data_IF_718713542741
#
_entry.id   IF_718713542741
#
_cell.length_a   1.000
_cell.length_b   1.000
_cell.length_c   1.000
_cell.angle_alpha   90.00
_cell.angle_beta   90.00
_cell.angle_gamma   90.00
#
_symmetry.space_group_name_H-M   'P 1'
#
loop_
_entity.id
_entity.type
_entity.pdbx_description
1 polymer ?
#
# COMPACT_ATOMS: atom_id res chain seq x y z
N UNK A 1 28.68 -10.33 6.62
CA UNK A 1 27.74 -9.29 5.81
C UNK A 1 25.84 -10.36 6.54
N UNK A 2 25.45 -9.60 7.56
CA UNK A 2 23.53 -10.40 7.44
C UNK A 2 22.99 -9.83 6.19
N UNK A 3 22.83 -10.90 5.20
CA UNK A 3 21.74 -10.70 3.91
C UNK A 3 20.49 -9.55 4.07
N UNK A 4 20.55 -8.56 4.10
CA UNK A 4 18.89 -7.27 4.14
C UNK A 4 18.25 -8.44 3.74
N UNK A 5 17.20 -8.27 4.36
CA UNK A 5 15.47 -8.80 3.98
C UNK A 5 15.30 -7.80 3.02
N UNK A 6 14.55 -7.94 1.92
CA UNK A 6 13.88 -7.00 1.37
C UNK A 6 12.41 -7.25 0.83
N UNK A 7 11.46 -6.89 1.22
CA UNK A 7 9.99 -6.91 1.40
C UNK A 7 9.83 -6.46 -0.43
N UNK A 8 9.12 -7.60 -0.80
CA UNK A 8 7.89 -7.14 -1.82
C UNK A 8 6.86 -6.82 -1.24
N UNK A 9 6.68 -5.81 -2.42
CA UNK A 9 5.05 -4.95 -1.85
C UNK A 9 4.21 -4.68 -3.39
N UNK A 10 3.07 -4.13 -3.18
CA UNK A 10 2.17 -3.75 -4.09
C UNK A 10 1.60 -1.91 -4.11
N UNK A 11 1.02 -1.94 -5.11
CA UNK A 11 0.61 -0.62 -4.59
C UNK A 11 -0.95 -0.66 -5.13
N UNK A 12 -2.23 -1.27 -4.87
CA UNK A 12 -3.32 -1.30 -5.41
C UNK A 12 -4.51 -0.46 -5.34
N UNK A 13 -4.74 0.16 -6.51
CA UNK A 13 -5.57 1.20 -6.86
C UNK A 13 -7.16 0.67 -7.08
N UNK A 14 -7.58 1.17 -5.96
CA UNK A 14 -9.52 1.05 -6.28
C UNK A 14 -9.98 2.27 -6.89
N UNK A 15 -10.45 1.63 -8.58
CA UNK A 15 -10.93 3.00 -8.88
C UNK A 15 -11.55 2.51 -10.54
N UNK A 16 -12.87 2.86 -10.85
CA UNK A 16 -13.39 2.68 -11.54
C UNK A 16 -13.01 3.42 -13.22
N UNK A 17 -11.82 3.51 -13.48
CA UNK A 17 -11.14 4.09 -14.51
C UNK A 17 -11.55 5.62 -14.66
N UNK A 18 -12.56 5.79 -13.86
CA UNK A 18 -13.16 7.81 -14.51
C UNK A 18 -13.02 8.81 -13.44
N UNK A 19 -12.44 7.86 -12.09
CA UNK A 19 -12.66 8.72 -10.72
C UNK A 19 -11.79 8.95 -9.86
N UNK A 20 -11.47 10.02 -10.33
CA UNK A 20 -10.27 11.14 -9.51
C UNK A 20 -9.04 11.54 -10.52
N UNK A 21 -8.88 13.19 -10.80
CA UNK A 21 -8.12 14.09 -12.04
C UNK A 21 -6.55 13.86 -11.75
N UNK A 22 -6.35 12.79 -10.63
CA UNK A 22 -4.50 12.76 -10.24
C UNK A 22 -4.14 11.74 -10.93
N UNK A 23 -3.20 12.12 -12.15
CA UNK A 23 -2.09 10.94 -12.38
C UNK A 23 -1.87 9.90 -11.87
N UNK A 24 -1.64 9.04 -12.19
CA UNK A 24 -0.66 7.96 -11.87
C UNK A 24 0.86 8.29 -11.21
N UNK A 25 0.78 9.31 -11.62
CA UNK A 25 2.38 9.75 -11.54
C UNK A 25 2.68 10.19 -10.29
N UNK A 26 1.20 10.90 -9.66
CA UNK A 26 1.53 11.79 -8.20
C UNK A 26 1.33 10.22 -6.95
N UNK A 27 0.27 9.21 -7.44
CA UNK A 27 0.66 8.43 -6.60
C UNK A 27 2.15 7.79 -6.19
N UNK A 28 2.79 7.72 -7.94
CA UNK A 28 3.87 7.28 -7.75
C UNK A 28 4.57 7.67 -7.21
N UNK A 29 4.87 9.16 -7.12
CA UNK A 29 5.89 10.26 -6.40
C UNK A 29 5.62 10.37 -4.96
N UNK A 30 4.11 10.34 -4.39
CA UNK A 30 3.75 9.97 -2.90
C UNK A 30 4.51 8.46 -2.43
N UNK A 31 4.42 7.79 -3.11
CA UNK A 31 4.98 5.80 -2.74
C UNK A 31 6.22 6.36 -2.46
N UNK A 32 6.99 6.83 -3.61
CA UNK A 32 8.18 6.74 -3.75
C UNK A 32 9.04 7.12 -1.94
N UNK A 33 8.77 8.54 -1.51
CA UNK A 33 9.15 9.09 -0.33
C UNK A 33 8.75 8.25 0.70
N UNK A 34 7.46 7.37 0.65
CA UNK A 34 7.26 6.50 1.80
C UNK A 34 8.35 5.46 1.95
N UNK A 35 8.52 4.61 0.37
CA UNK A 35 9.58 3.89 0.59
C UNK A 35 10.85 4.22 0.38
N UNK A 36 11.00 5.28 0.41
CA UNK A 36 12.81 6.30 0.75
C UNK A 36 12.19 6.25 2.69
N UNK A 37 11.39 7.03 2.67
CA UNK A 37 11.29 7.30 4.79
C UNK A 37 11.45 6.03 5.12
N UNK A 38 10.81 4.81 4.61
CA UNK A 38 11.02 3.07 5.14
C UNK A 38 12.29 2.78 4.99
N UNK A 39 13.17 3.14 4.23
CA UNK A 39 14.91 2.62 3.65
C UNK A 39 15.79 3.39 5.17
N UNK A 40 15.32 4.64 5.06
CA UNK A 40 15.69 5.28 6.34
C UNK A 40 15.45 4.67 7.50
N UNK A 41 14.55 4.17 8.13
CA UNK A 41 14.25 2.79 8.63
C UNK A 41 14.68 2.23 9.01
N UNK A 42 15.06 1.32 8.26
CA UNK A 42 15.70 -0.33 8.15
C UNK A 42 14.94 -1.05 7.51
N UNK A 43 14.00 -0.41 6.94
CA UNK A 43 12.70 -1.23 5.56
C UNK A 43 13.31 -1.27 4.55
N UNK A 44 13.66 -1.92 4.26
CA UNK A 44 13.86 -2.21 2.63
C UNK A 44 12.89 -2.84 1.35
N UNK A 45 12.06 -1.92 1.06
CA UNK A 45 10.98 -2.59 -0.14
C UNK A 45 11.64 -2.34 -1.25
N UNK A 46 11.57 -3.21 -2.33
CA UNK A 46 11.87 -3.60 -3.48
C UNK A 46 10.98 -2.35 -4.53
N UNK A 47 11.74 -1.77 -4.84
CA UNK A 47 11.22 -0.73 -5.56
C UNK A 47 10.86 -0.87 -7.22
N UNK A 48 9.74 -1.80 -7.65
CA UNK A 48 9.51 -2.15 -8.71
C UNK A 48 8.49 -1.12 -9.29
N UNK A 49 8.54 -0.17 -10.27
CA UNK A 49 7.66 0.82 -11.12
C UNK A 49 6.18 -0.46 -11.60
N UNK A 50 6.38 -1.45 -11.67
CA UNK A 50 5.69 -2.17 -12.13
C UNK A 50 4.82 -2.78 -11.10
N UNK A 51 5.11 -2.76 -9.77
CA UNK A 51 4.14 -2.96 -8.45
C UNK A 51 2.64 -2.53 -8.10
N UNK A 52 2.18 -1.59 -9.43
CA UNK A 52 1.32 -0.84 -9.16
C UNK A 52 -0.05 -1.54 -9.89
N UNK A 53 -0.83 -1.86 -9.26
CA UNK A 53 -1.96 -3.10 -9.74
C UNK A 53 -3.85 -2.36 -9.65
N UNK A 54 -4.11 -2.05 -10.85
CA UNK A 54 -5.86 -0.85 -11.20
C UNK A 54 -6.79 -2.02 -10.87
N UNK A 55 -7.41 -1.85 -9.56
CA UNK A 55 -8.65 -3.09 -9.67
C UNK A 55 -10.31 -2.33 -9.80
N UNK A 56 -11.21 -2.81 -10.30
CA UNK A 56 -12.58 -2.21 -9.73
C UNK A 56 -12.51 -2.46 -8.12
N UNK A 57 -13.58 -1.55 -7.88
CA UNK A 57 -14.11 -2.00 -6.37
C UNK A 57 -15.15 -2.74 -6.43
N UNK A 58 -14.95 -3.97 -6.98
CA UNK A 58 -15.86 -5.51 -6.50
C UNK A 58 -14.88 -6.52 -5.57
N UNK A 59 -15.60 -7.79 -5.11
CA UNK A 59 -15.10 -8.58 -4.38
C UNK A 59 -14.26 -9.44 -5.21
N UNK A 60 -15.20 -9.98 -6.29
CA UNK A 60 -14.14 -10.80 -7.15
C UNK A 60 -12.37 -10.47 -7.64
N UNK A 61 -12.77 -9.06 -7.58
CA UNK A 61 -11.13 -8.92 -8.43
C UNK A 61 -10.59 -8.58 -7.02
N UNK A 62 -10.88 -8.30 -5.83
CA UNK A 62 -9.93 -7.96 -4.65
C UNK A 62 -9.48 -9.31 -4.53
N UNK A 63 -10.42 -10.27 -4.36
CA UNK A 63 -10.07 -11.53 -4.44
C UNK A 63 -8.91 -12.10 -4.69
N UNK A 64 -9.12 -11.96 -5.97
CA UNK A 64 -8.01 -12.66 -6.84
C UNK A 64 -7.10 -11.41 -7.18
N UNK A 65 -6.24 -10.24 -6.24
CA UNK A 65 -5.61 -9.90 -5.94
C UNK A 65 -5.31 -10.25 -4.93
N UNK A 66 -5.39 -10.58 -3.77
CA UNK A 66 -4.67 -11.19 -2.51
C UNK A 66 -4.48 -12.47 -3.34
N UNK A 67 -5.29 -13.42 -3.73
CA UNK A 67 -4.38 -14.64 -4.67
C UNK A 67 -3.29 -14.16 -4.99
N UNK A 68 -2.84 -13.49 -6.38
CA UNK A 68 -1.94 -13.27 -7.01
C UNK A 68 -0.90 -12.25 -5.63
N UNK A 69 -1.18 -11.51 -4.98
CA UNK A 69 -0.24 -11.43 -4.12
C UNK A 69 0.58 -12.31 -3.26
N UNK A 70 -0.18 -13.56 -2.95
CA UNK A 70 0.03 -14.65 -2.26
C UNK A 70 1.13 -15.08 -2.89
N UNK A 71 0.89 -15.38 -4.15
CA UNK A 71 1.84 -16.34 -4.77
C UNK A 71 2.88 -15.67 -5.21
N UNK A 72 2.84 -14.55 -5.22
CA UNK A 72 3.95 -13.28 -5.33
C UNK A 72 4.79 -13.21 -4.39
N UNK A 73 4.97 -13.80 -3.38
CA UNK A 73 5.29 -13.48 -1.94
C UNK A 73 5.07 -12.24 -1.69
N UNK A 74 4.04 -11.42 -1.47
CA UNK A 74 3.40 -9.81 -1.67
C UNK A 74 3.60 -9.76 0.11
N UNK A 75 4.39 -9.07 0.59
CA UNK A 75 4.25 -9.01 2.17
C UNK A 75 3.28 -7.46 2.83
N UNK A 76 3.95 -6.62 1.77
CA UNK A 76 3.24 -5.20 2.07
C UNK A 76 2.46 -4.82 1.17
N UNK A 77 1.05 -4.42 1.13
CA UNK A 77 -0.10 -4.14 0.30
C UNK A 77 -0.65 -2.99 0.44
N UNK A 78 -0.27 -1.64 -0.12
CA UNK A 78 -0.74 -0.16 0.08
C UNK A 78 -2.37 -0.04 -1.15
N UNK A 79 -3.09 -0.16 -0.28
CA UNK A 79 -4.25 0.36 -0.73
C UNK A 79 -5.16 1.75 -1.20
N UNK A 80 -4.72 2.13 -2.11
CA UNK A 80 -5.42 3.88 -2.36
C UNK A 80 -6.90 3.09 -2.48
N UNK A 81 -7.73 4.22 -2.17
CA UNK A 81 -9.39 4.28 -2.26
C UNK A 81 -9.91 5.52 -2.53
N UNK A 82 -11.11 5.31 -2.80
CA UNK A 82 -11.83 6.97 -2.89
C UNK A 82 -12.72 6.93 -1.61
N UNK A 83 -13.01 8.14 -1.38
CA UNK A 83 -13.85 8.49 0.41
C UNK A 83 -15.07 7.77 0.22
N UNK A 84 -15.73 7.23 -0.95
CA UNK A 84 -16.85 6.69 -1.15
C UNK A 84 -16.84 5.19 -1.13
N UNK A 85 -15.39 4.94 -0.86
CA UNK A 85 -15.38 3.20 -0.85
C UNK A 85 -15.28 3.15 0.56
N UNK A 86 -15.09 3.81 1.55
CA UNK A 86 -14.58 3.59 3.15
C UNK A 86 -15.23 1.93 3.58
N UNK A 87 -16.24 1.67 3.04
CA UNK A 87 -16.02 0.13 3.62
C UNK A 87 -15.36 -0.89 2.82
N UNK A 88 -14.54 -0.73 1.73
CA UNK A 88 -13.53 -1.85 1.17
C UNK A 88 -12.48 -1.56 2.67
N UNK A 89 -12.20 -0.73 3.09
CA UNK A 89 -11.14 -0.91 4.28
C UNK A 89 -11.01 -1.89 5.70
N UNK A 90 -12.63 -2.21 5.73
CA UNK A 90 -13.01 -3.44 6.65
C UNK A 90 -12.50 -4.39 5.87
N UNK A 91 -12.69 -4.73 4.75
CA UNK A 91 -12.94 -6.19 3.80
C UNK A 91 -11.22 -6.28 3.90
N UNK A 92 -10.12 -5.13 3.56
CA UNK A 92 -8.90 -4.72 3.14
C UNK A 92 -7.92 -5.90 4.08
N UNK A 93 -8.82 -5.64 5.12
CA UNK A 93 -8.14 -5.57 6.38
C UNK A 93 -7.89 -6.94 6.88
N UNK A 94 -9.47 -7.70 6.50
CA UNK A 94 -9.87 -9.11 6.77
C UNK A 94 -9.22 -10.24 6.13
N UNK A 95 -9.31 -9.56 4.54
CA UNK A 95 -8.65 -10.06 3.78
C UNK A 95 -6.85 -10.24 3.92
N UNK A 96 -6.40 -9.14 4.54
CA UNK A 96 -4.93 -8.87 4.48
C UNK A 96 -4.31 -9.87 5.60
N UNK A 97 -5.02 -10.10 6.49
CA UNK A 97 -5.17 -11.51 7.78
C UNK A 97 -5.30 -12.64 7.66
N UNK A 98 -6.45 -13.38 6.39
CA UNK A 98 -6.35 -14.38 6.06
C UNK A 98 -5.26 -14.91 4.61
N UNK A 99 -4.62 -13.87 4.42
CA UNK A 99 -3.75 -14.10 3.41
C UNK A 99 -2.49 -14.04 3.95
N UNK A 100 -2.15 -13.70 4.92
CA UNK A 100 -0.78 -13.15 5.61
C UNK A 100 0.03 -12.14 5.23
N UNK A 101 -0.88 -10.94 4.98
CA UNK A 101 -0.53 -9.92 3.87
C UNK A 101 -0.35 -8.43 4.78
N UNK A 102 0.64 -7.48 4.92
CA UNK A 102 0.29 -6.41 5.46
C UNK A 102 -0.58 -5.49 4.58
N UNK A 103 -1.30 -4.98 5.30
CA UNK A 103 -2.67 -4.09 4.53
C UNK A 103 -2.06 -2.93 5.18
N UNK A 104 -2.20 -1.56 3.85
CA UNK A 104 -2.55 -0.06 4.62
C UNK A 104 -3.47 0.39 3.96
N UNK A 105 -4.56 1.18 3.97
CA UNK A 105 -5.40 1.97 3.14
C UNK A 105 -4.82 3.26 3.42
N UNK A 106 -4.79 3.98 2.34
CA UNK A 106 -4.67 5.38 2.15
C UNK A 106 -5.80 5.72 1.08
N UNK A 107 -6.31 6.96 1.54
CA UNK A 107 -7.04 7.80 1.18
C UNK A 107 -6.74 8.17 -0.05
N UNK A 108 -7.37 8.29 -1.21
CA UNK A 108 -7.13 9.19 -2.24
C UNK A 108 -7.18 11.30 -1.68
N UNK A 109 -7.68 11.41 -0.83
CA UNK A 109 -7.90 12.42 -0.34
C UNK A 109 -6.46 13.26 0.26
N UNK A 110 -5.73 12.20 0.77
CA UNK A 110 -4.71 12.61 1.69
C UNK A 110 -3.78 12.82 0.72
N UNK A 111 -3.72 12.06 -0.37
CA UNK A 111 -2.71 12.07 -1.52
C UNK A 111 -2.52 13.65 -1.98
N UNK A 112 -3.50 13.82 -2.31
CA UNK A 112 -4.30 15.29 -3.11
C UNK A 112 -3.82 16.48 -2.18
N UNK A 113 -4.42 16.03 -0.16
CA UNK A 113 -3.58 17.51 0.21
C UNK A 113 -2.50 17.14 0.56
N UNK A 114 -1.68 16.21 0.26
CA UNK A 114 -0.12 16.45 0.16
C UNK A 114 0.39 16.51 -0.89
N UNK A 115 0.22 16.77 -2.10
CA UNK A 115 0.65 16.99 -3.42
C UNK A 115 0.21 18.57 -3.47
N UNK A 116 -0.91 19.25 -3.07
CA UNK A 116 -0.90 20.86 -2.48
C UNK A 116 0.16 21.21 -1.91
N UNK A 117 0.06 20.61 0.08
CA UNK A 117 0.34 21.13 1.05
C UNK A 117 2.26 20.96 0.95
N UNK A 118 2.70 19.80 0.44
CA UNK A 118 3.79 19.20 0.68
C UNK A 118 4.17 18.67 2.39
N UNK A 119 3.20 18.63 3.15
CA UNK A 119 3.88 18.55 4.39
C UNK A 119 3.71 17.04 4.43
N UNK A 120 4.99 16.86 4.77
CA UNK A 120 5.80 15.80 6.12
C UNK A 120 4.92 14.63 6.38
N UNK A 121 4.33 15.70 7.37
CA UNK A 121 3.96 14.81 8.40
C UNK A 121 2.52 13.40 8.11
N UNK A 122 2.17 13.60 6.64
CA UNK A 122 1.23 12.77 6.09
C UNK A 122 1.76 11.62 5.66
N UNK A 123 3.00 12.03 5.60
CA UNK A 123 4.35 10.62 5.15
C UNK A 123 4.80 10.10 6.51
N UNK A 124 5.09 10.82 7.37
CA UNK A 124 5.79 10.61 8.05
C UNK A 124 4.54 9.95 9.28
N UNK A 125 3.62 10.24 9.46
CA UNK A 125 2.39 9.25 9.72
C UNK A 125 1.95 8.10 9.51
N UNK A 126 2.03 7.91 8.11
CA UNK A 126 1.77 6.59 7.11
C UNK A 126 3.21 5.71 7.19
N UNK A 127 3.94 6.29 7.39
CA UNK A 127 5.22 5.39 7.66
C UNK A 127 4.93 4.49 9.39
N UNK A 128 5.10 5.32 10.42
CA UNK A 128 4.99 4.82 11.57
C UNK A 128 4.02 3.76 11.76
N UNK A 129 2.88 3.86 10.75
CA UNK A 129 1.77 2.98 10.57
C UNK A 129 1.79 1.95 10.02
N UNK A 130 2.83 2.30 9.33
CA UNK A 130 3.76 0.62 8.16
C UNK A 130 4.18 0.11 9.42
N UNK A 131 5.41 0.65 10.36
CA UNK A 131 6.26 0.15 10.66
C UNK A 131 5.38 -0.62 12.34
N UNK A 132 4.48 -0.04 12.92
CA UNK A 132 3.86 -0.70 13.76
C UNK A 132 2.71 -2.08 13.09
N UNK A 133 2.62 -2.02 12.10
CA UNK A 133 2.00 -3.16 11.48
C UNK A 133 3.04 -4.24 11.46
N UNK A 134 4.39 -4.30 10.80
CA UNK A 134 5.60 -5.03 10.66
C UNK A 134 6.14 -5.51 12.38
N UNK A 135 6.00 -4.82 12.97
CA UNK A 135 6.52 -5.41 14.26
C UNK A 135 5.20 -6.05 14.92
N UNK A 136 4.28 -6.03 14.86
CA UNK A 136 2.92 -6.59 15.32
C UNK A 136 3.07 -7.47 14.49
N UNK A 137 3.19 -8.28 13.14
CA UNK A 137 2.91 -9.35 12.42
C UNK A 137 4.38 -9.91 11.94
N UNK A 138 5.17 -10.15 12.72
CA UNK A 138 6.65 -10.61 12.39
C UNK A 138 6.47 -12.23 11.52
N UNK A 139 4.92 -12.82 11.65
CA UNK A 139 5.13 -14.37 11.61
C UNK A 139 4.67 -14.20 10.12
N UNK A 140 4.45 -12.74 9.43
CA UNK A 140 3.83 -12.83 7.98
C UNK A 140 5.41 -13.09 7.09
N UNK A 141 6.67 -12.83 7.83
CA UNK A 141 7.76 -12.80 6.90
C UNK A 141 8.55 -14.25 6.64
N UNK A 142 8.18 -15.30 7.11
CA UNK A 142 8.61 -16.54 7.43
C UNK A 142 8.09 -17.84 6.27
#
# INVERSE_FOLDING_TARGET
>A
MSKEKIFKQTVVIFTNETYGDIPLITIGNFMKMIYESLKEKGIFVADNEDDTIVIRPNFNELENTFKNMKTNNITLAIFVYLPNLNYFRDIVKKMGKQYLIITKTLKYHDIVKFAKTKRKIIIQSFVSSILNKITKNPSYFI
#
